data_IF_436176511729
#
_entry.id   IF_436176511729
#
_cell.length_a   1.000
_cell.length_b   1.000
_cell.length_c   1.000
_cell.angle_alpha   90.00
_cell.angle_beta   90.00
_cell.angle_gamma   90.00
#
_symmetry.space_group_name_H-M   'P 1'
#
loop_
_entity.id
_entity.type
_entity.pdbx_description
1 polymer ?
#
# COMPACT_ATOMS: atom_id res chain seq x y z
N UNK A 1 14.89 3.02 4.57
CA UNK A 1 13.66 3.61 4.24
C UNK A 1 12.74 3.92 5.36
N UNK A 2 12.41 5.14 5.49
CA UNK A 2 11.26 5.61 6.44
C UNK A 2 9.99 5.30 6.07
N UNK A 3 8.86 3.99 5.97
CA UNK A 3 7.69 4.24 5.17
C UNK A 3 6.91 4.81 6.19
N UNK A 4 6.51 4.66 7.70
CA UNK A 4 5.77 5.33 8.26
C UNK A 4 5.93 6.77 8.29
N UNK A 5 6.99 7.02 8.04
CA UNK A 5 7.37 8.85 7.75
C UNK A 5 6.67 9.31 6.84
N UNK A 6 7.05 8.46 5.40
CA UNK A 6 6.17 9.16 4.08
C UNK A 6 4.68 8.90 5.02
N UNK A 7 4.25 8.06 4.62
CA UNK A 7 2.79 7.94 4.89
C UNK A 7 2.20 8.89 5.67
N UNK A 8 2.72 9.41 7.28
CA UNK A 8 2.21 9.99 7.51
C UNK A 8 2.85 11.06 6.93
N UNK A 9 3.62 11.88 6.10
CA UNK A 9 3.45 13.04 5.27
C UNK A 9 2.54 13.33 4.39
N UNK A 10 2.14 12.30 3.58
CA UNK A 10 1.66 12.15 2.88
C UNK A 10 -0.29 12.44 3.47
N UNK A 11 -0.30 11.80 4.19
CA UNK A 11 -1.84 11.97 4.96
C UNK A 11 -1.78 13.11 5.47
N UNK A 12 -1.09 13.52 6.08
CA UNK A 12 -0.96 15.16 6.62
C UNK A 12 -1.23 16.29 5.50
N UNK A 13 -0.59 15.92 4.09
CA UNK A 13 -1.75 16.71 3.01
C UNK A 13 -2.84 16.36 2.43
N UNK A 14 -3.32 14.87 2.67
CA UNK A 14 -4.84 14.75 2.51
C UNK A 14 -5.49 15.89 3.87
N UNK A 15 -4.85 15.74 5.41
CA UNK A 15 -5.56 16.41 5.67
C UNK A 15 -6.03 18.08 5.79
N UNK A 16 -4.54 18.63 4.85
CA UNK A 16 -4.52 19.96 4.90
C UNK A 16 -5.50 20.25 3.90
N UNK A 17 -5.60 19.76 2.42
CA UNK A 17 -6.55 19.92 1.99
C UNK A 17 -7.87 19.55 2.40
N UNK A 18 -8.53 19.57 3.38
CA UNK A 18 -9.89 19.45 3.83
C UNK A 18 -9.77 20.84 5.31
N UNK A 19 -9.03 21.33 4.99
CA UNK A 19 -9.11 22.79 5.87
C UNK A 19 -10.48 23.91 5.18
N UNK A 20 -10.67 24.63 5.96
CA UNK A 20 -11.71 25.72 5.60
C UNK A 20 -11.04 26.97 5.17
N UNK A 21 -11.63 27.33 3.73
CA UNK A 21 -10.41 28.37 3.21
C UNK A 21 -11.04 29.56 3.28
N UNK A 22 -11.88 29.48 4.51
CA UNK A 22 -12.63 31.22 4.57
C UNK A 22 -12.03 32.48 4.72
N UNK A 23 -10.75 31.91 5.53
CA UNK A 23 -9.89 33.50 5.93
C UNK A 23 -8.67 33.58 4.63
N UNK A 24 -8.71 32.93 3.58
CA UNK A 24 -7.78 33.03 2.28
C UNK A 24 -8.00 33.96 1.15
N UNK A 25 -6.77 34.55 1.19
CA UNK A 25 -6.36 35.30 0.16
C UNK A 25 -6.41 34.98 -0.92
N UNK A 26 -6.78 35.63 -2.57
CA UNK A 26 -7.11 35.06 -3.79
C UNK A 26 -5.48 34.41 -4.23
N UNK A 27 -4.40 34.71 -4.06
CA UNK A 27 -3.58 33.51 -4.20
C UNK A 27 -3.14 32.51 -3.02
N UNK A 28 -3.60 32.57 -1.51
CA UNK A 28 -3.83 31.35 -0.97
C UNK A 28 -4.58 30.42 -1.46
N UNK A 29 -6.06 30.89 -2.10
CA UNK A 29 -6.96 29.95 -2.37
C UNK A 29 -6.18 29.05 -3.41
N UNK A 30 -5.58 29.81 -4.69
CA UNK A 30 -5.16 28.83 -5.69
C UNK A 30 -3.95 27.94 -5.87
N UNK A 31 -2.85 28.23 -4.38
CA UNK A 31 -2.70 27.30 -3.64
C UNK A 31 -2.84 25.99 -3.05
N UNK A 32 -4.30 26.92 -2.44
CA UNK A 32 -4.52 25.45 -1.93
C UNK A 32 -5.81 24.72 -2.62
N UNK A 33 -6.18 25.12 -3.57
CA UNK A 33 -6.97 24.19 -4.81
C UNK A 33 -5.65 23.17 -5.32
N UNK A 34 -4.39 23.63 -5.58
CA UNK A 34 -3.46 23.03 -5.60
C UNK A 34 -3.20 21.58 -4.37
N UNK A 35 -3.16 22.51 -3.13
CA UNK A 35 -3.07 21.13 -2.55
C UNK A 35 -4.24 20.09 -2.37
N UNK A 36 -5.22 20.57 -2.44
CA UNK A 36 -6.52 20.05 -2.63
C UNK A 36 -6.85 18.75 -3.30
N UNK A 37 -6.32 19.47 -4.63
CA UNK A 37 -6.16 18.39 -5.97
C UNK A 37 -5.03 17.44 -5.78
N UNK A 38 -3.53 17.74 -5.05
CA UNK A 38 -3.09 16.58 -4.76
C UNK A 38 -3.29 15.83 -3.40
N UNK A 39 -4.04 16.26 -2.73
CA UNK A 39 -5.05 15.30 -1.07
C UNK A 39 -5.50 14.88 -1.97
N UNK A 40 -6.32 14.90 -2.82
CA UNK A 40 -7.26 13.50 -3.18
C UNK A 40 -6.26 12.73 -4.04
N UNK A 41 -5.67 13.00 -5.29
CA UNK A 41 -4.74 11.98 -5.33
C UNK A 41 -3.93 11.13 -4.54
N UNK A 42 -3.42 11.48 -3.42
CA UNK A 42 -2.81 11.00 -2.68
C UNK A 42 -3.72 9.84 -1.57
N UNK A 43 -5.16 10.51 -1.08
CA UNK A 43 -5.75 10.03 -0.41
C UNK A 43 -6.49 8.64 -1.21
N UNK A 44 -7.06 8.93 -2.77
CA UNK A 44 -7.09 7.93 -3.66
C UNK A 44 -5.90 6.55 -3.63
N UNK A 45 -4.71 7.41 -3.76
CA UNK A 45 -4.20 5.86 -3.41
C UNK A 45 -3.51 4.80 -2.45
N UNK A 46 -3.90 6.34 -1.33
CA UNK A 46 -3.05 5.53 0.00
C UNK A 46 -4.30 4.57 1.11
N UNK A 47 -5.67 4.97 0.63
CA UNK A 47 -6.32 4.57 1.27
C UNK A 47 -7.07 2.87 0.76
N UNK A 48 -6.52 2.47 -0.30
CA UNK A 48 -6.28 0.81 -0.75
C UNK A 48 -5.90 0.58 0.35
N UNK A 49 -4.55 1.06 0.82
CA UNK A 49 -3.55 0.16 1.32
C UNK A 49 -3.37 -0.22 2.87
N UNK A 50 -4.12 1.05 3.16
CA UNK A 50 -4.21 1.40 4.80
C UNK A 50 -5.52 1.17 5.03
N UNK A 51 -6.65 1.18 5.17
CA UNK A 51 -8.28 1.27 5.16
C UNK A 51 -8.59 0.07 4.87
N UNK A 52 -8.53 -0.81 6.25
CA UNK A 52 -8.88 -1.87 6.77
C UNK A 52 -10.43 -2.22 6.50
N UNK A 53 -10.77 -0.78 6.47
CA UNK A 53 -12.87 -0.96 6.82
C UNK A 53 -12.99 -1.50 4.65
N UNK A 54 -12.16 -0.66 3.97
CA UNK A 54 -12.49 -0.61 2.88
C UNK A 54 -13.08 -2.32 2.10
N UNK A 55 -13.35 -1.76 1.48
CA UNK A 55 -14.12 -3.57 0.59
C UNK A 55 -12.89 -3.62 -0.73
N UNK A 56 -13.43 -4.30 -1.41
CA UNK A 56 -12.75 -4.49 -2.20
C UNK A 56 -13.04 -3.97 -4.04
N UNK A 57 -14.19 -3.27 -3.86
CA UNK A 57 -14.87 -2.28 -4.88
C UNK A 57 -14.22 -1.09 -4.38
N UNK A 58 -14.23 -0.30 -2.93
CA UNK A 58 -13.86 0.87 -2.73
C UNK A 58 -12.39 0.79 -2.78
N UNK A 59 -11.69 -0.20 -2.58
CA UNK A 59 -10.26 -0.05 -3.16
C UNK A 59 -9.89 -0.35 -4.10
N UNK A 60 -10.86 -0.95 -5.79
CA UNK A 60 -10.64 -0.95 -6.85
C UNK A 60 -11.10 0.85 -7.02
N UNK A 61 -11.98 1.31 -7.24
CA UNK A 61 -12.57 2.27 -7.75
C UNK A 61 -11.45 4.14 -6.95
N UNK A 62 -11.30 3.71 -5.69
CA UNK A 62 -10.21 4.63 -4.83
C UNK A 62 -9.27 4.44 -6.13
N UNK A 63 -8.46 3.57 -6.38
CA UNK A 63 -7.21 2.90 -7.26
C UNK A 63 -7.79 3.67 -8.97
N UNK A 64 -8.47 3.73 -9.20
CA UNK A 64 -9.23 3.96 -10.84
C UNK A 64 -9.08 5.42 -10.62
N UNK A 65 -9.99 6.24 -9.25
CA UNK A 65 -9.45 7.64 -9.51
C UNK A 65 -8.23 7.68 -9.18
N UNK A 66 -7.33 7.27 -8.53
CA UNK A 66 -6.16 7.85 -8.30
C UNK A 66 -5.34 7.63 -9.85
N UNK A 67 -5.47 6.53 -10.93
CA UNK A 67 -4.91 6.18 -12.08
C UNK A 67 -5.02 7.68 -13.18
N UNK A 68 -6.65 7.61 -13.05
CA UNK A 68 -7.11 8.93 -13.57
C UNK A 68 -6.59 10.51 -13.78
N UNK A 69 -6.81 10.57 -12.19
CA UNK A 69 -6.10 11.75 -11.41
C UNK A 69 -4.76 12.30 -12.21
N UNK A 70 -4.00 10.87 -11.64
CA UNK A 70 -2.42 10.79 -12.14
C UNK A 70 -2.46 11.09 -13.63
N UNK A 71 -3.17 10.09 -14.26
CA UNK A 71 -2.74 10.68 -15.67
C UNK A 71 -3.21 12.24 -16.27
N UNK A 72 -4.19 12.70 -15.71
CA UNK A 72 -4.57 14.06 -16.30
C UNK A 72 -3.44 15.18 -15.82
N UNK A 73 -3.06 14.75 -14.47
CA UNK A 73 -1.92 15.83 -14.04
C UNK A 73 -0.37 15.84 -14.83
N UNK A 74 -0.31 14.25 -14.93
CA UNK A 74 0.80 14.07 -15.86
C UNK A 74 0.87 14.56 -17.39
N UNK A 75 -0.96 14.17 -17.70
CA UNK A 75 -0.52 14.53 -19.28
C UNK A 75 -0.38 16.60 -19.03
N UNK A 76 -1.62 17.22 -18.28
CA UNK A 76 -0.97 18.42 -18.33
C UNK A 76 0.91 19.10 -17.97
N UNK A 77 1.14 18.65 -16.73
CA UNK A 77 2.28 19.33 -16.35
C UNK A 77 4.07 18.19 -17.08
N UNK A 78 3.58 16.78 -17.32
CA UNK A 78 5.17 15.97 -18.04
C UNK A 78 5.60 15.65 -16.86
N UNK A 79 7.29 15.77 -17.25
CA UNK A 79 7.71 15.29 -16.20
C UNK A 79 8.49 16.80 -14.84
N UNK A 80 7.77 17.88 -15.35
CA UNK A 80 7.67 18.48 -13.73
C UNK A 80 6.80 18.43 -12.68
N UNK A 81 5.59 17.52 -13.01
CA UNK A 81 4.99 17.03 -11.71
C UNK A 81 5.67 15.47 -11.62
N UNK A 82 6.14 14.50 -11.92
CA UNK A 82 6.64 13.37 -11.72
C UNK A 82 7.67 13.02 -12.66
N UNK A 83 8.38 12.30 -12.22
CA UNK A 83 9.78 11.37 -13.37
C UNK A 83 8.66 10.28 -14.23
N UNK A 84 9.15 10.43 -15.36
CA UNK A 84 8.12 9.66 -16.59
C UNK A 84 8.23 7.63 -15.74
N UNK A 85 9.64 7.37 -15.27
CA UNK A 85 9.29 6.37 -14.98
C UNK A 85 8.80 5.80 -13.57
N UNK A 86 8.87 6.63 -12.60
CA UNK A 86 7.57 6.59 -11.90
C UNK A 86 6.13 6.74 -12.12
N UNK A 87 5.85 7.39 -12.82
CA UNK A 87 4.49 7.08 -13.48
C UNK A 87 4.12 6.19 -14.19
N UNK A 88 5.37 5.59 -15.20
CA UNK A 88 5.03 4.13 -15.59
C UNK A 88 4.69 3.42 -14.54
N UNK A 89 5.49 3.24 -13.24
CA UNK A 89 5.58 1.89 -11.82
C UNK A 89 3.92 2.20 -11.49
N UNK A 90 3.62 3.52 -11.26
CA UNK A 90 1.96 3.51 -10.80
C UNK A 90 1.13 3.02 -11.50
N UNK A 91 1.03 3.44 -12.53
CA UNK A 91 -0.01 2.99 -13.53
C UNK A 91 -0.01 1.30 -13.85
N UNK A 92 1.55 1.11 -13.83
CA UNK A 92 1.36 -0.43 -13.77
C UNK A 92 1.01 -1.40 -12.86
N UNK A 93 1.43 -0.51 -11.40
CA UNK A 93 0.63 -1.03 -10.19
C UNK A 93 -0.54 -1.05 -10.30
N UNK A 94 -1.33 0.17 -10.51
CA UNK A 94 -2.91 0.41 -10.29
C UNK A 94 -3.27 -1.19 -11.32
N UNK A 95 -2.77 -0.90 -12.85
CA UNK A 95 -3.12 -2.22 -13.33
C UNK A 95 -3.08 -3.08 -12.85
N UNK A 96 -2.09 -3.70 -12.06
CA UNK A 96 -1.54 -5.19 -11.43
C UNK A 96 -2.89 -5.36 -10.07
N UNK A 97 -3.19 -4.29 -9.77
CA UNK A 97 -4.09 -4.65 -8.62
C UNK A 97 -5.43 -4.84 -9.27
N UNK A 98 -5.88 -4.38 -10.12
CA UNK A 98 -7.28 -4.26 -11.48
C UNK A 98 -7.43 -5.59 -11.89
N UNK A 99 -5.83 -5.96 -12.13
CA UNK A 99 -6.58 -7.09 -13.11
C UNK A 99 -5.96 -8.75 -11.93
N UNK A 100 -5.51 -8.37 -10.42
CA UNK A 100 -5.87 -9.94 -10.09
C UNK A 100 -7.19 -9.98 -9.58
N UNK A 101 -7.82 -8.69 -9.35
CA UNK A 101 -9.38 -9.40 -9.24
C UNK A 101 -9.99 -10.19 -10.76
N UNK A 102 -10.26 -10.17 -11.94
CA UNK A 102 -10.39 -11.16 -12.80
C UNK A 102 -9.88 -12.14 -12.95
N UNK A 103 -8.52 -11.94 -12.62
CA UNK A 103 -7.65 -13.31 -12.78
C UNK A 103 -8.31 -14.65 -11.19
N UNK A 104 -8.41 -14.11 -10.14
CA UNK A 104 -8.78 -14.53 -9.18
C UNK A 104 -10.31 -14.82 -9.32
N UNK A 105 -11.13 -14.02 -9.78
CA UNK A 105 -12.46 -14.49 -10.28
C UNK A 105 -12.82 -15.81 -11.35
N UNK A 106 -11.66 -15.93 -12.77
CA UNK A 106 -11.47 -16.84 -13.08
C UNK A 106 -10.83 -18.20 -12.47
N UNK A 107 -10.71 -18.27 -11.33
CA UNK A 107 -9.81 -19.66 -10.47
C UNK A 107 -10.97 -20.12 -9.52
N UNK A 108 -11.34 -19.00 -8.96
CA UNK A 108 -12.45 -19.26 -7.76
C UNK A 108 -13.09 -18.11 -7.26
N UNK A 109 -14.47 -17.36 -7.50
CA UNK A 109 -14.62 -15.99 -7.22
C UNK A 109 -15.03 -15.86 -5.97
N UNK A 110 -14.81 -17.35 -4.83
CA UNK A 110 -14.91 -16.80 -3.53
C UNK A 110 -13.63 -16.59 -3.15
N UNK A 111 -12.94 -16.33 -3.46
CA UNK A 111 -11.35 -16.24 -3.04
C UNK A 111 -11.67 -14.86 -2.90
N UNK A 112 -10.41 -14.37 -1.29
CA UNK A 112 -10.40 -13.03 -0.97
C UNK A 112 -9.19 -12.42 -2.22
N UNK A 113 -9.46 -11.28 -2.60
CA UNK A 113 -8.12 -10.26 -3.16
C UNK A 113 -7.90 -9.62 -1.96
N UNK A 114 -6.40 -9.45 -1.63
CA UNK A 114 -5.86 -8.79 -0.63
C UNK A 114 -4.73 -7.65 -1.70
N UNK A 115 -5.06 -6.71 -2.01
CA UNK A 115 -4.35 -5.63 -2.70
C UNK A 115 -2.64 -5.10 -1.68
N UNK A 116 -3.03 -4.82 0.09
CA UNK A 116 -1.55 -4.71 0.28
C UNK A 116 -0.62 -6.06 0.06
N UNK A 117 -0.74 -6.96 -0.31
CA UNK A 117 -0.12 -8.22 -0.54
C UNK A 117 0.84 -7.99 -2.32
N UNK A 118 0.22 -6.94 -2.97
CA UNK A 118 0.82 -6.76 -4.41
C UNK A 118 2.01 -5.99 -4.01
N UNK A 119 2.60 -5.83 -2.73
CA UNK A 119 3.96 -5.04 -2.14
C UNK A 119 5.00 -6.38 -2.02
N UNK A 120 6.31 -5.56 -1.37
CA UNK A 120 7.34 -6.75 -0.89
C UNK A 120 7.50 -6.79 0.30
N UNK A 121 6.93 -6.19 1.62
CA UNK A 121 7.12 -6.22 2.36
C UNK A 121 7.14 -8.20 3.49
N UNK A 122 6.17 -9.26 2.51
CA UNK A 122 6.49 -10.29 2.86
C UNK A 122 7.93 -10.94 2.52
N UNK A 123 8.47 -10.40 1.64
CA UNK A 123 10.08 -10.60 1.09
C UNK A 123 11.21 -9.89 1.93
N UNK A 124 10.84 -8.91 2.52
CA UNK A 124 11.34 -7.50 3.14
C UNK A 124 11.41 -8.80 4.57
N UNK A 125 10.46 -9.05 5.32
CA UNK A 125 10.06 -9.61 6.42
C UNK A 125 11.30 -10.55 6.36
N UNK A 126 11.06 -11.91 5.17
CA UNK A 126 12.03 -13.21 5.47
C UNK A 126 13.39 -12.38 4.87
N UNK A 127 13.95 -11.27 4.30
CA UNK A 127 15.03 -10.91 4.49
C UNK A 127 15.37 -9.76 5.41
N UNK A 128 14.61 -9.63 6.57
CA UNK A 128 14.37 -9.24 7.94
C UNK A 128 15.17 -10.29 8.96
N UNK A 129 14.47 -11.55 9.00
CA UNK A 129 14.82 -12.76 9.47
C UNK A 129 16.01 -13.32 8.93
N UNK A 130 16.65 -13.61 7.48
CA UNK A 130 17.58 -14.00 7.44
C UNK A 130 19.11 -13.42 7.86
N UNK A 131 18.97 -11.85 7.90
CA UNK A 131 19.61 -11.02 8.53
C UNK A 131 19.85 -11.34 10.03
N UNK A 132 18.80 -11.70 10.75
CA UNK A 132 18.65 -11.24 12.37
C UNK A 132 19.28 -13.02 12.61
N UNK A 133 18.85 -14.12 11.60
CA UNK A 133 20.02 -15.71 11.95
C UNK A 133 21.23 -15.35 12.05
N UNK A 134 21.63 -14.45 11.16
CA UNK A 134 23.12 -14.15 11.01
C UNK A 134 23.89 -13.71 12.54
N UNK A 135 23.00 -13.01 13.23
CA UNK A 135 23.59 -12.31 14.23
C UNK A 135 24.77 -11.22 13.80
N UNK A 136 25.98 -11.44 14.62
CA UNK A 136 26.55 -9.90 13.69
C UNK A 136 27.31 -10.21 12.45
N UNK A 137 27.44 -10.96 11.48
CA UNK A 137 27.25 -11.25 10.12
C UNK A 137 25.98 -11.42 9.62
N UNK A 138 25.39 -9.92 9.22
CA UNK A 138 24.16 -9.64 8.78
C UNK A 138 24.38 -9.96 7.00
N UNK A 139 25.68 -9.68 6.66
CA UNK A 139 25.87 -9.76 5.14
C UNK A 139 26.47 -11.45 5.27
N UNK A 140 25.96 -11.59 4.02
CA UNK A 140 25.84 -13.85 3.95
C UNK A 140 26.24 -13.86 2.48
N UNK A 141 26.94 -14.55 1.90
CA UNK A 141 27.21 -14.89 1.15
C UNK A 141 26.18 -16.13 0.40
N UNK A 142 26.13 -16.33 -1.21
CA UNK A 142 24.97 -16.72 -1.72
C UNK A 142 24.51 -18.26 -1.08
N UNK A 143 25.27 -18.90 -0.51
CA UNK A 143 25.29 -20.16 0.07
C UNK A 143 24.76 -19.99 1.58
N UNK A 144 25.44 -19.01 2.04
CA UNK A 144 24.85 -19.18 3.65
C UNK A 144 23.37 -18.34 3.49
N UNK A 145 23.05 -17.55 2.38
CA UNK A 145 21.44 -16.81 2.44
C UNK A 145 20.83 -18.09 2.33
N UNK A 146 21.12 -19.03 0.93
CA UNK A 146 20.34 -19.94 1.25
C UNK A 146 19.96 -20.95 2.38
N UNK A 147 20.79 -21.24 3.53
CA UNK A 147 20.82 -22.21 4.50
C UNK A 147 20.19 -21.13 5.42
N UNK A 148 20.13 -19.87 5.39
CA UNK A 148 19.44 -18.79 6.16
C UNK A 148 17.87 -18.74 5.74
N UNK A 149 17.80 -18.63 4.54
CA UNK A 149 16.30 -18.78 4.47
C UNK A 149 15.51 -20.22 4.29
N UNK A 150 16.28 -21.21 4.56
CA UNK A 150 15.53 -22.30 4.68
C UNK A 150 15.49 -22.34 6.28
N UNK A 151 15.56 -21.72 7.03
CA UNK A 151 15.71 -21.77 8.71
C UNK A 151 14.37 -20.95 8.55
N UNK A 152 15.23 -19.55 8.43
CA UNK A 152 13.92 -18.50 8.45
C UNK A 152 11.92 -18.93 7.51
N UNK A 153 12.48 -19.86 6.63
CA UNK A 153 10.86 -20.60 6.36
C UNK A 153 10.60 -21.89 7.04
N UNK A 154 11.55 -22.22 7.60
CA UNK A 154 11.49 -23.56 8.79
C UNK A 154 10.32 -22.62 10.30
N UNK A 155 11.07 -21.72 10.66
CA UNK A 155 11.06 -20.76 11.40
C UNK A 155 9.54 -20.19 11.23
N UNK A 156 8.99 -19.47 10.06
CA UNK A 156 7.93 -19.21 9.67
C UNK A 156 6.60 -20.07 9.76
N UNK A 157 6.75 -21.60 9.39
CA UNK A 157 5.85 -22.43 9.44
C UNK A 157 6.17 -22.97 10.96
N UNK A 158 6.46 -22.86 11.48
CA UNK A 158 6.18 -23.15 13.12
C UNK A 158 5.96 -22.05 13.75
N UNK A 159 5.62 -20.77 13.31
CA UNK A 159 5.14 -19.56 14.18
C UNK A 159 3.85 -19.66 13.54
N UNK A 160 3.64 -19.74 12.34
CA UNK A 160 2.44 -20.17 11.88
C UNK A 160 1.40 -20.84 12.51
N UNK A 161 1.99 -21.94 13.17
CA UNK A 161 1.45 -23.11 13.56
C UNK A 161 1.04 -22.71 15.59
N UNK A 162 2.27 -21.80 15.72
CA UNK A 162 2.66 -21.48 17.38
C UNK A 162 2.74 -19.82 17.17
N UNK A 163 1.64 -19.07 16.86
CA UNK A 163 2.22 -17.60 17.17
C UNK A 163 2.67 -17.11 18.06
N UNK A 164 2.52 -17.88 18.84
CA UNK A 164 3.02 -17.40 20.38
C UNK A 164 4.51 -17.44 20.86
N UNK A 165 4.81 -18.57 20.25
CA UNK A 165 6.51 -18.64 19.87
C UNK A 165 7.54 -17.65 19.53
N UNK A 166 6.62 -16.67 18.71
CA UNK A 166 7.23 -15.71 18.11
C UNK A 166 7.59 -14.71 19.01
N UNK A 167 8.36 -14.06 19.38
CA UNK A 167 9.04 -12.98 20.13
C UNK A 167 9.18 -12.01 19.11
N UNK A 168 8.03 -11.03 19.17
CA UNK A 168 7.67 -9.90 18.16
C UNK A 168 8.81 -8.67 18.67
N UNK A 169 9.46 -8.15 18.09
CA UNK A 169 10.84 -7.09 18.82
C UNK A 169 9.73 -6.34 19.37
N UNK A 170 10.10 -5.96 20.46
CA UNK A 170 9.72 -4.73 21.78
C UNK A 170 10.34 -3.68 20.57
N UNK A 171 9.99 -3.34 19.51
CA UNK A 171 10.04 -2.41 18.89
C UNK A 171 9.61 -0.94 20.05
N UNK A 172 9.99 -0.42 20.55
CA UNK A 172 10.10 1.23 21.10
C UNK A 172 9.13 1.94 20.41
N UNK A 173 7.77 2.01 21.34
CA UNK A 173 6.43 2.13 21.24
C UNK A 173 6.36 3.84 20.55
N UNK A 174 6.44 4.26 19.46
CA UNK A 174 6.02 5.24 18.60
C UNK A 174 4.51 4.61 18.42
N UNK A 175 3.90 5.44 19.13
CA UNK A 175 2.20 5.44 18.41
C UNK A 175 1.95 5.67 17.00
N UNK A 176 0.85 5.13 17.21
CA UNK A 176 -0.41 5.23 16.37
C UNK A 176 0.02 4.86 14.64
N UNK A 177 0.74 5.35 14.23
CA UNK A 177 1.07 4.86 12.45
C UNK A 177 1.72 3.75 11.76
N UNK A 178 2.79 3.02 12.82
CA UNK A 178 3.59 2.10 12.28
C UNK A 178 2.70 0.56 12.04
N UNK A 179 1.39 0.63 12.39
CA UNK A 179 0.51 -0.73 12.47
C UNK A 179 0.00 -0.19 10.45
N UNK A 180 -0.28 0.67 10.22
CA UNK A 180 -0.49 1.25 8.72
C UNK A 180 0.52 0.52 7.73
N UNK A 181 1.75 0.70 8.10
CA UNK A 181 2.89 -0.57 7.32
C UNK A 181 2.92 -1.87 7.01
N UNK A 182 2.32 -2.51 8.28
CA UNK A 182 2.38 -4.16 8.37
C UNK A 182 1.00 -4.63 7.65
N UNK A 183 0.19 -4.31 7.41
CA UNK A 183 -1.15 -4.83 7.40
C UNK A 183 -1.06 -6.10 6.72
N UNK A 184 -1.72 -7.08 7.58
CA UNK A 184 -1.88 -8.09 7.22
C UNK A 184 -3.27 -8.37 6.43
N UNK A 185 -3.53 -9.96 6.01
CA UNK A 185 -4.68 -10.75 5.53
C UNK A 185 -5.89 -10.07 6.62
N UNK A 186 -5.79 -10.65 8.11
CA UNK A 186 -6.15 -10.70 9.31
C UNK A 186 -6.92 -9.44 9.42
N UNK A 187 -6.35 -8.53 9.58
CA UNK A 187 -6.97 -6.78 9.12
C UNK A 187 -7.66 -6.16 8.76
N UNK A 188 -8.30 -7.26 7.75
CA UNK A 188 -9.12 -6.84 6.59
C UNK A 188 -10.57 -7.20 7.45
N UNK A 189 -11.34 -6.77 7.63
CA UNK A 189 -12.68 -6.90 8.37
C UNK A 189 -13.68 -6.67 6.97
N UNK A 190 -13.78 -5.87 5.96
CA UNK A 190 -14.58 -5.60 4.91
C UNK A 190 -14.88 -7.21 3.89
N UNK A 191 -15.70 -6.87 3.10
CA UNK A 191 -16.04 -7.82 1.88
C UNK A 191 -14.81 -7.80 1.05
N UNK A 192 -13.59 -8.66 0.71
CA UNK A 192 -12.78 -8.64 -0.21
C UNK A 192 -12.83 -10.12 -1.50
N UNK A 193 -13.91 -10.25 -1.27
CA UNK A 193 -14.41 -11.75 -2.59
C UNK A 193 -14.17 -11.34 -3.65
N UNK A 194 -13.50 -11.85 -4.90
CA UNK A 194 -12.80 -11.27 -5.80
C UNK A 194 -14.31 -11.32 -6.55
N UNK A 195 -15.67 -12.16 -6.81
CA UNK A 195 -16.87 -12.02 -6.82
C UNK A 195 -17.75 -10.76 -6.58
N UNK A 196 -17.12 -10.09 -5.06
CA UNK A 196 -18.06 -8.90 -4.89
C UNK A 196 -17.95 -7.64 -6.10
N UNK A 197 -16.94 -7.72 -6.15
CA UNK A 197 -16.26 -6.29 -7.12
C UNK A 197 -16.88 -6.72 -8.58
N UNK A 198 -17.56 -5.08 -8.43
CA UNK A 198 -18.18 -4.95 -9.70
C UNK A 198 -17.06 -4.19 -10.77
N UNK A 199 -15.98 -4.56 -11.26
CA UNK A 199 -14.91 -3.66 -12.03
C UNK A 199 -15.54 -2.67 -13.38
N UNK A 200 -16.93 -3.44 -14.02
CA UNK A 200 -17.51 -2.26 -14.62
C UNK A 200 -17.81 -0.76 -14.09
N UNK A 201 -18.62 -0.95 -13.11
CA UNK A 201 -19.31 -0.48 -11.61
C UNK A 201 -18.11 0.97 -11.36
N UNK A 202 -16.88 -0.22 -10.84
CA UNK A 202 -15.73 0.58 -10.14
C UNK A 202 -15.15 2.15 -11.37
N UNK A 203 -14.85 1.26 -12.51
CA UNK A 203 -14.56 1.85 -13.71
C UNK A 203 -15.37 3.53 -13.90
N UNK A 204 -16.75 3.27 -13.81
CA UNK A 204 -17.59 4.05 -14.33
C UNK A 204 -17.48 5.31 -13.20
N UNK A 205 -17.32 4.75 -11.81
CA UNK A 205 -17.65 5.89 -10.21
C UNK A 205 -16.36 6.19 -10.54
N UNK A 206 -15.00 5.97 -9.94
CA UNK A 206 -13.60 6.09 -10.30
C UNK A 206 -13.52 7.06 -11.96
#
# INVERSE_FOLDING_TARGET
>A
QDVPRAIKLLLCIVELGQLDPDDFDPGELAEFEAICLLGELLDAWLQPFINVDLSLSEQVESLITFSHLLAALYKANGTSFLPSQLYGDLQITVKNAILMVPKTRLVNGELKVFICLLGDDVLETLFGRSRMIGGHSPNSSVTELQNRFNSAMNLDYIYEQHPEWERKPRRLSMFRMRHVDHLRPENFKAELRADSCNLQACWKAG
#
